data_IF_667445597223
#
_entry.id   IF_667445597223
#
_cell.length_a   1.000
_cell.length_b   1.000
_cell.length_c   1.000
_cell.angle_alpha   90.00
_cell.angle_beta   90.00
_cell.angle_gamma   90.00
#
_symmetry.space_group_name_H-M   'P 1'
#
loop_
_entity.id
_entity.type
_entity.pdbx_description
1 polymer ?
#
# COMPACT_ATOMS: atom_id res chain seq x y z
N UNK A 1 -1.22 17.05 -2.85
CA UNK A 1 -0.82 15.85 -2.80
C UNK A 1 -1.80 14.29 -3.25
N UNK A 2 -0.98 13.76 -4.47
CA UNK A 2 -1.68 12.70 -4.23
C UNK A 2 -1.11 10.88 -3.77
N UNK A 3 -2.10 10.92 -2.82
CA UNK A 3 -1.89 9.79 -2.28
C UNK A 3 -2.81 8.50 -2.87
N UNK A 4 -2.36 7.66 -3.20
CA UNK A 4 -3.04 6.70 -3.96
C UNK A 4 -3.12 5.32 -2.98
N UNK A 5 -4.39 4.80 -2.34
CA UNK A 5 -4.39 3.65 -2.15
C UNK A 5 -4.83 2.69 -2.80
N UNK A 6 -4.08 1.20 -2.51
CA UNK A 6 -3.96 -0.06 -3.46
C UNK A 6 -4.18 -1.04 -2.41
N UNK A 7 -5.09 -2.37 -3.36
CA UNK A 7 -4.75 -3.36 -2.58
C UNK A 7 -4.22 -4.14 -3.82
N UNK A 8 -2.85 -5.06 -3.27
CA UNK A 8 -2.42 -5.71 -4.13
C UNK A 8 -2.30 -7.48 -3.55
N UNK A 9 -1.94 -8.32 -4.53
CA UNK A 9 -1.50 -9.67 -4.15
C UNK A 9 -0.61 -9.57 -3.01
N UNK A 10 -0.78 -9.60 -1.66
CA UNK A 10 0.82 -9.70 -0.94
C UNK A 10 2.06 -10.39 -1.52
N UNK A 11 2.99 -9.09 -1.28
CA UNK A 11 4.41 -9.31 -2.04
C UNK A 11 4.75 -9.08 -3.65
N UNK A 12 3.89 -8.39 -3.99
CA UNK A 12 3.61 -8.40 -5.13
C UNK A 12 3.40 -7.19 -6.01
N UNK A 13 3.04 -7.04 -7.27
CA UNK A 13 2.22 -5.39 -8.10
C UNK A 13 1.72 -5.71 -8.29
N UNK A 14 0.87 -6.91 -8.66
CA UNK A 14 -0.34 -7.17 -8.80
C UNK A 14 -1.87 -6.78 -8.34
N UNK A 15 -2.45 -6.04 -8.82
CA UNK A 15 -3.34 -5.10 -8.00
C UNK A 15 -4.61 -5.61 -8.34
N UNK A 16 -5.43 -6.00 -6.78
CA UNK A 16 -6.81 -6.79 -6.84
C UNK A 16 -7.67 -5.57 -7.30
N UNK A 17 -8.85 -6.34 -7.62
CA UNK A 17 -9.87 -5.71 -7.96
C UNK A 17 -10.49 -5.37 -6.39
N UNK A 18 -11.68 -4.39 -6.10
CA UNK A 18 -12.47 -3.53 -5.67
C UNK A 18 -13.00 -5.31 -5.07
N UNK A 19 -12.97 -5.06 -3.47
CA UNK A 19 -13.62 -6.43 -2.60
C UNK A 19 -12.79 -7.55 -2.51
N UNK A 20 -11.09 -7.62 -3.08
CA UNK A 20 -10.65 -8.58 -2.71
C UNK A 20 -9.63 -8.43 -2.01
N UNK A 21 -9.03 -9.31 -0.77
CA UNK A 21 -8.60 -9.12 -0.34
C UNK A 21 -7.08 -9.12 -0.21
N UNK A 22 -6.05 -8.05 0.11
CA UNK A 22 -4.69 -8.49 -0.18
C UNK A 22 -4.26 -7.40 0.71
N UNK A 23 -2.99 -7.63 0.43
CA UNK A 23 -1.87 -6.33 0.71
C UNK A 23 -2.42 -4.68 0.38
N UNK A 24 -2.49 -4.08 1.70
CA UNK A 24 -2.99 -2.71 1.72
C UNK A 24 -1.45 -2.05 0.97
N UNK A 25 -1.64 -1.33 0.01
CA UNK A 25 -0.62 -0.24 -0.40
C UNK A 25 -0.38 1.05 -0.64
N UNK A 26 0.46 1.65 -0.52
CA UNK A 26 0.23 2.93 -0.85
C UNK A 26 1.27 3.80 -1.40
N UNK A 27 0.93 4.65 -2.47
CA UNK A 27 1.77 5.39 -3.21
C UNK A 27 1.44 7.27 -2.39
N UNK A 28 2.39 7.61 -2.48
CA UNK A 28 2.33 9.08 -1.95
C UNK A 28 3.76 9.59 -2.82
N UNK A 29 4.19 10.19 -3.82
CA UNK A 29 5.19 10.66 -4.51
C UNK A 29 6.16 11.36 -4.18
N UNK A 30 6.13 11.91 -3.29
CA UNK A 30 7.41 12.85 -2.36
C UNK A 30 7.23 13.06 -1.27
N UNK A 31 6.53 12.58 -0.58
CA UNK A 31 6.37 12.57 1.00
C UNK A 31 7.43 11.14 1.86
N UNK A 32 6.80 10.46 1.17
CA UNK A 32 7.35 8.77 1.68
C UNK A 32 9.08 8.59 1.86
N UNK A 33 10.05 9.45 1.03
CA UNK A 33 11.10 8.87 1.55
C UNK A 33 11.77 10.04 2.85
N UNK A 34 10.73 10.32 3.50
CA UNK A 34 11.34 11.61 4.71
C UNK A 34 10.47 10.28 5.73
N UNK A 35 8.63 10.16 5.77
CA UNK A 35 7.92 9.31 6.49
C UNK A 35 8.82 8.42 6.96
N UNK A 36 9.39 7.35 5.86
CA UNK A 36 9.45 5.72 6.07
C UNK A 36 11.06 5.59 6.36
N UNK A 37 11.77 6.34 7.05
CA UNK A 37 13.28 6.58 6.79
C UNK A 37 13.59 5.75 8.57
N UNK A 38 12.73 5.25 9.18
CA UNK A 38 12.69 4.92 11.00
C UNK A 38 12.31 3.84 10.22
N UNK A 39 13.08 2.27 10.23
CA UNK A 39 12.24 1.20 10.43
C UNK A 39 12.14 0.53 11.49
N UNK A 40 12.91 1.04 12.35
CA UNK A 40 12.79 0.12 13.73
C UNK A 40 11.23 0.78 14.18
N UNK A 41 10.03 1.51 13.32
CA UNK A 41 9.18 1.85 14.34
C UNK A 41 7.46 1.23 12.94
N UNK A 42 8.24 0.84 11.92
CA UNK A 42 7.37 0.50 11.04
C UNK A 42 7.76 -0.59 10.47
N UNK A 43 6.55 -1.41 9.83
CA UNK A 43 7.01 -3.03 9.20
C UNK A 43 6.71 -2.32 7.64
N UNK A 44 6.59 -1.39 6.82
CA UNK A 44 6.52 -0.62 5.89
C UNK A 44 7.50 -1.14 4.47
N UNK A 45 7.64 -1.74 3.77
CA UNK A 45 8.88 -2.19 2.69
C UNK A 45 8.36 -1.08 1.50
N UNK A 46 9.51 -0.09 1.62
CA UNK A 46 8.89 0.71 -0.11
C UNK A 46 9.75 0.07 -1.15
N UNK A 47 9.08 -0.29 -2.27
CA UNK A 47 9.20 -0.62 -3.68
C UNK A 47 9.07 -0.46 -4.36
N UNK A 48 9.82 0.05 -5.84
CA UNK A 48 9.60 0.31 -6.87
C UNK A 48 8.59 -0.15 -7.43
N UNK A 49 7.98 -0.11 -8.27
CA UNK A 49 7.23 -0.72 -8.97
C UNK A 49 7.21 -0.71 -10.21
N UNK A 50 6.81 -0.94 -11.13
CA UNK A 50 6.39 -0.95 -12.92
C UNK A 50 6.33 0.27 -13.48
N UNK A 51 5.24 0.95 -12.74
CA UNK A 51 4.60 2.08 -12.72
C UNK A 51 5.96 2.89 -12.79
N UNK A 52 6.86 2.74 -11.78
CA UNK A 52 8.29 4.00 -12.03
C UNK A 52 7.96 4.57 -10.68
N UNK A 53 6.74 4.34 -10.02
CA UNK A 53 6.46 5.00 -8.42
C UNK A 53 6.78 3.98 -7.12
N UNK A 54 7.36 4.46 -6.31
CA UNK A 54 7.38 3.86 -5.31
C UNK A 54 6.48 3.76 -3.99
N UNK A 55 6.06 2.47 -4.05
CA UNK A 55 5.04 2.45 -3.20
C UNK A 55 5.36 1.21 -1.69
N UNK A 56 4.53 1.88 -0.90
CA UNK A 56 4.98 1.51 0.70
C UNK A 56 4.00 0.08 0.77
N UNK A 57 4.16 -1.06 1.35
CA UNK A 57 4.21 -2.02 1.08
C UNK A 57 3.69 -2.18 3.03
N UNK A 58 2.20 -1.97 3.37
CA UNK A 58 2.06 -2.02 4.81
C UNK A 58 2.17 -2.96 5.37
N UNK A 59 2.22 -4.22 5.06
CA UNK A 59 2.08 -5.31 5.82
C UNK A 59 0.65 -5.94 6.31
N UNK A 60 -0.30 -5.27 5.94
CA UNK A 60 -1.52 -5.23 6.29
C UNK A 60 -2.48 -5.61 5.63
N UNK A 61 -3.39 -6.48 5.69
CA UNK A 61 -4.05 -7.42 4.82
C UNK A 61 -5.73 -6.50 5.24
N UNK A 62 -6.21 -5.95 3.30
CA UNK A 62 -7.47 -5.74 4.03
C UNK A 62 -8.13 -5.43 2.46
N UNK A 63 -9.35 -4.93 2.33
CA UNK A 63 -9.76 -4.72 0.97
C UNK A 63 -10.44 -3.14 1.28
N UNK A 64 -10.75 -3.03 -0.85
CA UNK A 64 -11.52 -1.42 -0.52
C UNK A 64 -12.52 -1.55 -1.41
N UNK A 65 -13.43 -1.02 -0.87
CA UNK A 65 -14.96 -1.17 -1.26
C UNK A 65 -15.40 -0.02 -2.64
N UNK A 66 -16.35 0.11 -3.33
CA UNK A 66 -16.10 1.16 -4.36
C UNK A 66 -16.46 2.35 -3.77
N UNK A 67 -16.51 2.68 -2.58
CA UNK A 67 -16.61 4.22 -2.47
C UNK A 67 -15.05 4.65 -1.88
N UNK A 68 -13.87 4.06 -2.08
CA UNK A 68 -12.57 4.02 -1.62
C UNK A 68 -12.03 4.08 -0.42
N UNK A 69 -13.55 3.14 0.49
CA UNK A 69 -13.19 3.09 2.15
C UNK A 69 -12.05 1.82 2.18
N UNK A 70 -11.48 2.10 3.09
CA UNK A 70 -10.67 0.53 3.11
C UNK A 70 -10.69 0.13 4.29
N UNK A 71 -10.64 -1.48 4.92
CA UNK A 71 -11.38 -2.21 5.61
C UNK A 71 -10.12 -2.86 5.89
N UNK A 72 -9.76 -2.52 6.93
CA UNK A 72 -8.21 -3.60 7.99
C UNK A 72 -9.02 -4.97 8.11
N UNK A 73 -8.23 -5.63 7.40
CA UNK A 73 -9.13 -7.60 8.39
C UNK A 73 -7.73 -7.86 9.27
N UNK A 74 -7.84 -7.21 9.66
CA UNK A 74 -6.43 -6.61 11.13
C UNK A 74 -6.21 -8.15 11.38
N UNK A 75 -5.22 -8.60 11.81
CA UNK A 75 -4.67 -9.28 12.24
C UNK A 75 -4.07 -9.93 12.88
#
# INVERSE_FOLDING_TARGET
LNTVVSIFEPGTETELPIGERGEICICTPTVMKGYYNKPEETDMILRRHADGQIWAHTGDVGYMDEDGFVYLDSA
#
